data_IF_171735437923
#
_entry.id   IF_171735437923
#
_cell.length_a   1.000
_cell.length_b   1.000
_cell.length_c   1.000
_cell.angle_alpha   90.00
_cell.angle_beta   90.00
_cell.angle_gamma   90.00
#
_symmetry.space_group_name_H-M   'P 1'
#
loop_
_entity.id
_entity.type
_entity.pdbx_description
1 polymer ?
#
# COMPACT_ATOMS: atom_id res chain seq x y z
N UNK A 1 -36.27 69.89 24.61
CA UNK A 1 -36.61 68.42 23.64
C UNK A 1 -36.18 67.99 22.83
N UNK A 2 -34.79 67.02 23.43
CA UNK A 2 -35.18 65.61 22.89
C UNK A 2 -34.63 64.96 22.10
N UNK A 3 -33.79 64.33 21.86
CA UNK A 3 -33.12 63.69 21.04
C UNK A 3 -32.32 62.47 21.81
N UNK A 4 -31.91 62.62 22.98
CA UNK A 4 -30.75 62.15 23.98
C UNK A 4 -31.14 60.43 24.38
N UNK A 5 -32.26 60.21 24.42
CA UNK A 5 -33.00 59.18 24.53
C UNK A 5 -33.13 57.55 23.97
N UNK A 6 -33.25 57.51 22.34
CA UNK A 6 -32.79 56.91 21.42
C UNK A 6 -31.61 56.22 21.37
N UNK A 7 -30.24 56.37 21.96
CA UNK A 7 -29.04 55.59 21.68
C UNK A 7 -28.89 54.70 22.53
N UNK A 8 -29.35 54.31 23.82
CA UNK A 8 -28.67 53.22 24.79
C UNK A 8 -29.73 52.25 25.39
N UNK A 9 -30.65 52.45 24.17
CA UNK A 9 -31.32 50.42 24.25
C UNK A 9 -30.52 49.64 23.15
N UNK A 10 -29.69 49.92 22.11
CA UNK A 10 -29.07 49.16 21.38
C UNK A 10 -28.11 48.74 21.94
N UNK A 11 -27.13 49.18 22.56
CA UNK A 11 -26.37 48.71 23.28
C UNK A 11 -26.38 47.34 23.99
N UNK A 12 -27.17 47.78 25.21
CA UNK A 12 -27.63 46.64 26.16
C UNK A 12 -28.48 45.51 25.09
N UNK A 13 -29.25 45.70 24.15
CA UNK A 13 -29.85 44.43 23.24
C UNK A 13 -28.47 43.46 22.73
N UNK A 14 -27.96 44.50 22.23
CA UNK A 14 -26.54 43.71 21.35
C UNK A 14 -25.84 43.04 21.99
N UNK A 15 -25.38 43.70 23.14
CA UNK A 15 -24.86 42.94 24.34
C UNK A 15 -25.34 41.54 24.63
N UNK A 16 -26.34 41.64 24.80
CA UNK A 16 -27.09 40.34 25.37
C UNK A 16 -27.09 39.70 24.59
N UNK A 17 -27.37 39.70 23.27
CA UNK A 17 -27.62 38.91 21.99
C UNK A 17 -26.11 38.69 21.72
N UNK A 18 -24.95 39.13 22.12
CA UNK A 18 -23.78 38.51 21.77
C UNK A 18 -23.14 37.76 23.04
N UNK A 19 -23.49 38.33 24.24
CA UNK A 19 -23.72 37.36 25.38
C UNK A 19 -23.90 36.06 24.95
N UNK A 20 -25.15 35.96 24.95
CA UNK A 20 -25.99 34.49 24.52
C UNK A 20 -25.25 33.71 22.85
N UNK A 21 -25.04 34.46 22.20
CA UNK A 21 -24.41 33.60 20.79
C UNK A 21 -23.05 33.61 20.98
N UNK A 22 -22.39 34.23 22.33
CA UNK A 22 -20.96 33.38 22.93
C UNK A 22 -21.28 32.06 23.63
N UNK A 23 -22.46 32.09 24.04
CA UNK A 23 -22.79 30.42 25.25
C UNK A 23 -23.47 29.78 24.41
N UNK A 24 -23.71 29.44 23.66
CA UNK A 24 -24.51 28.36 22.37
C UNK A 24 -23.77 28.03 21.46
N UNK A 25 -22.15 28.37 20.65
CA UNK A 25 -21.68 27.67 19.91
C UNK A 25 -20.68 26.74 20.91
N UNK A 26 -21.82 25.76 20.60
CA UNK A 26 -21.23 23.93 20.67
C UNK A 26 -20.11 23.75 21.31
N UNK A 27 -19.95 23.26 22.53
CA UNK A 27 -18.97 22.42 22.85
C UNK A 27 -18.02 21.26 22.53
N UNK A 28 -17.88 21.39 21.02
CA UNK A 28 -17.02 20.87 20.46
C UNK A 28 -16.22 21.42 19.99
N UNK A 29 -15.11 21.67 21.03
CA UNK A 29 -13.78 22.60 20.30
C UNK A 29 -12.73 21.47 19.78
N UNK A 30 -12.83 20.90 18.44
CA UNK A 30 -11.74 20.19 17.53
C UNK A 30 -10.49 20.34 18.11
N UNK A 31 -9.63 20.27 19.29
CA UNK A 31 -8.74 20.28 19.53
C UNK A 31 -7.57 19.19 18.82
N UNK A 32 -6.92 19.77 17.69
CA UNK A 32 -6.20 19.42 16.85
C UNK A 32 -5.31 18.58 17.13
N UNK A 33 -4.38 19.21 18.26
CA UNK A 33 -2.93 18.88 18.55
C UNK A 33 -3.57 17.79 19.82
N UNK A 34 -4.84 17.58 20.10
CA UNK A 34 -4.72 15.95 20.88
C UNK A 34 -5.25 15.22 20.21
N UNK A 35 -5.45 15.59 18.76
CA UNK A 35 -6.05 14.65 17.85
C UNK A 35 -4.59 14.08 17.63
N UNK A 36 -3.88 14.66 17.08
CA UNK A 36 -2.46 14.74 16.38
C UNK A 36 -1.76 13.93 17.72
N UNK A 37 -1.90 13.74 18.91
CA UNK A 37 -1.19 12.89 20.14
C UNK A 37 -1.74 11.66 20.19
N UNK A 38 -2.87 11.59 19.76
CA UNK A 38 -3.87 10.43 20.08
C UNK A 38 -3.69 9.58 18.52
N UNK A 39 -3.53 9.89 17.35
CA UNK A 39 -4.37 9.62 16.36
C UNK A 39 -3.60 8.21 16.09
N UNK A 40 -2.73 7.80 16.09
CA UNK A 40 -2.36 6.66 15.80
C UNK A 40 -2.56 5.89 16.89
N UNK A 41 -3.49 6.31 18.31
CA UNK A 41 -4.22 4.70 18.88
C UNK A 41 -5.60 4.76 18.44
N UNK A 42 -6.50 5.57 17.73
CA UNK A 42 -7.29 5.70 17.04
C UNK A 42 -7.65 4.90 15.73
N UNK A 43 -6.09 5.18 14.99
CA UNK A 43 -5.93 3.90 13.72
C UNK A 43 -5.94 2.26 14.37
N UNK A 44 -5.28 2.38 15.55
CA UNK A 44 -5.18 0.90 15.61
C UNK A 44 -6.79 0.53 15.99
N UNK A 45 -7.26 1.13 17.08
CA UNK A 45 -8.72 0.67 17.43
C UNK A 45 -9.90 0.37 16.05
N UNK A 46 -9.55 1.59 15.61
CA UNK A 46 -10.88 1.21 13.65
C UNK A 46 -9.82 0.35 13.09
N UNK A 47 -8.57 -0.22 12.58
CA UNK A 47 -7.78 -1.18 11.90
C UNK A 47 -8.16 -2.74 12.53
N UNK A 48 -8.65 -2.61 13.91
CA UNK A 48 -8.43 -3.82 14.49
C UNK A 48 -9.67 -4.03 14.38
N UNK A 49 -10.98 -3.38 14.52
CA UNK A 49 -12.66 -3.53 14.44
C UNK A 49 -12.40 -3.65 13.03
N UNK A 50 -12.23 -3.17 12.02
CA UNK A 50 -12.50 -3.01 10.21
C UNK A 50 -11.80 -4.58 10.14
N UNK A 51 -10.37 -4.82 10.38
CA UNK A 51 -9.78 -5.79 9.85
C UNK A 51 -10.20 -6.92 10.44
N UNK A 52 -10.44 -7.52 11.58
CA UNK A 52 -11.14 -8.65 11.66
C UNK A 52 -12.34 -8.77 11.12
N UNK A 53 -13.52 -7.88 10.72
CA UNK A 53 -14.62 -8.00 9.97
C UNK A 53 -14.30 -8.35 8.22
N UNK A 54 -13.21 -7.87 7.62
CA UNK A 54 -12.62 -7.93 6.53
C UNK A 54 -12.16 -9.01 6.29
N UNK A 55 -11.41 -9.80 7.69
CA UNK A 55 -10.44 -10.91 7.44
C UNK A 55 -11.41 -11.79 7.52
N UNK A 56 -12.46 -12.04 8.07
CA UNK A 56 -13.54 -13.03 8.31
C UNK A 56 -14.60 -13.36 7.18
N UNK A 57 -15.05 -11.83 6.94
CA UNK A 57 -15.94 -11.86 6.15
C UNK A 57 -15.77 -11.43 4.13
N UNK A 58 -14.09 -11.06 3.65
CA UNK A 58 -14.31 -11.13 2.65
C UNK A 58 -14.48 -12.75 2.10
N UNK A 59 -14.87 -12.91 0.75
CA UNK A 59 -14.89 -14.12 -0.02
C UNK A 59 -13.20 -14.34 -0.03
N UNK A 60 -13.06 -15.79 -0.48
CA UNK A 60 -11.55 -16.32 -0.57
C UNK A 60 -11.35 -15.34 -1.90
N UNK A 61 -9.94 -15.26 -1.72
CA UNK A 61 -9.40 -14.89 -3.12
C UNK A 61 -10.03 -13.67 -3.89
N UNK A 62 -10.50 -12.73 -3.01
CA UNK A 62 -11.00 -11.27 -3.65
C UNK A 62 -10.02 -10.43 -4.50
N UNK A 63 -8.57 -10.77 -4.16
CA UNK A 63 -7.30 -10.15 -5.05
C UNK A 63 -7.75 -10.67 -6.34
N UNK A 64 -6.88 -10.34 -7.50
CA UNK A 64 -6.85 -10.45 -8.52
C UNK A 64 -6.04 -12.02 -8.55
N UNK A 65 -5.20 -11.81 -8.05
CA UNK A 65 -4.02 -13.12 -7.87
C UNK A 65 -3.73 -13.70 -6.36
N UNK A 66 -5.06 -13.62 -5.72
CA UNK A 66 -5.52 -14.44 -4.51
C UNK A 66 -5.19 -15.73 -3.99
N UNK A 67 -5.12 -16.30 -5.16
CA UNK A 67 -4.77 -18.29 -5.37
C UNK A 67 -3.16 -18.03 -5.54
N UNK A 68 -2.63 -16.99 -6.24
CA UNK A 68 -1.28 -16.81 -5.92
C UNK A 68 -0.70 -17.04 -4.76
N UNK A 69 -0.71 -16.10 -4.29
CA UNK A 69 -0.57 -15.60 -2.99
C UNK A 69 -1.05 -16.52 -1.85
N UNK A 70 -1.96 -17.53 -1.96
CA UNK A 70 -2.48 -18.82 -0.90
C UNK A 70 -0.95 -19.55 -1.14
N UNK A 71 -1.13 -20.19 -2.21
CA UNK A 71 -0.16 -21.29 -3.12
C UNK A 71 1.48 -21.21 -2.53
N UNK A 72 1.84 -19.88 -2.54
CA UNK A 72 2.94 -19.28 -2.47
C UNK A 72 2.83 -19.44 -0.73
N UNK A 73 2.34 -18.60 -0.03
CA UNK A 73 2.14 -18.61 1.68
C UNK A 73 1.96 -20.59 2.05
N UNK A 74 1.13 -20.98 1.44
CA UNK A 74 1.59 -22.55 1.79
C UNK A 74 2.57 -23.43 1.63
N UNK A 75 3.21 -23.38 -0.05
CA UNK A 75 4.50 -23.52 0.25
C UNK A 75 5.46 -23.14 0.84
N UNK A 76 5.73 -22.29 1.15
CA UNK A 76 6.72 -21.47 2.39
C UNK A 76 6.76 -22.67 3.74
N UNK A 77 5.80 -22.99 3.62
CA UNK A 77 5.50 -23.96 4.64
C UNK A 77 5.20 -25.42 4.57
N UNK A 78 5.66 -25.64 3.79
CA UNK A 78 5.62 -27.08 2.52
C UNK A 78 3.86 -27.67 2.77
N UNK A 79 3.38 -26.99 2.84
CA UNK A 79 1.56 -27.61 2.61
C UNK A 79 1.83 -27.49 1.33
N UNK A 80 1.15 -28.17 0.50
CA UNK A 80 1.18 -28.46 -1.16
C UNK A 80 -0.29 -28.80 -0.82
N UNK A 81 -1.35 -27.89 -0.76
CA UNK A 81 -2.46 -28.06 -0.78
C UNK A 81 -3.30 -28.28 -2.31
N UNK A 82 -4.34 -29.44 -2.42
CA UNK A 82 -4.92 -29.36 -4.04
C UNK A 82 -6.50 -28.04 -3.51
N UNK A 83 -6.32 -27.03 -4.02
CA UNK A 83 -7.62 -26.28 -4.21
C UNK A 83 -8.19 -26.58 -5.30
N UNK A 84 -7.76 -27.27 -6.37
CA UNK A 84 -9.07 -28.13 -7.27
C UNK A 84 -10.15 -28.71 -6.73
N UNK A 85 -10.25 -29.34 -5.79
CA UNK A 85 -11.31 -30.59 -4.87
C UNK A 85 -12.62 -28.96 -4.97
N UNK A 86 -12.05 -27.87 -4.38
CA UNK A 86 -12.70 -26.76 -4.23
C UNK A 86 -13.50 -25.89 -5.31
N UNK A 87 -13.03 -26.60 -6.34
CA UNK A 87 -13.50 -25.53 -7.56
C UNK A 87 -12.63 -24.56 -7.77
N UNK A 88 -11.54 -24.34 -7.48
CA UNK A 88 -10.72 -23.66 -7.59
C UNK A 88 -9.51 -23.62 -8.64
N UNK A 89 -10.03 -23.90 -9.93
CA UNK A 89 -9.75 -24.26 -11.11
C UNK A 89 -8.52 -23.19 -12.22
N UNK A 90 -8.75 -21.77 -11.83
CA UNK A 90 -7.68 -21.14 -12.47
C UNK A 90 -6.22 -20.69 -11.53
N UNK A 91 -5.28 -21.20 -12.85
CA UNK A 91 -3.84 -21.38 -12.82
C UNK A 91 -3.11 -19.95 -12.03
N UNK A 92 -3.67 -19.40 -11.38
CA UNK A 92 -3.16 -17.90 -11.32
C UNK A 92 -3.86 -16.59 -10.82
N UNK A 93 -4.89 -16.39 -12.18
CA UNK A 93 -5.76 -14.92 -11.94
C UNK A 93 -6.82 -15.53 -12.75
N UNK A 94 -8.23 -15.29 -12.32
CA UNK A 94 -9.50 -15.75 -12.59
C UNK A 94 -10.48 -14.46 -11.93
N UNK A 95 -11.60 -14.88 -12.16
CA UNK A 95 -12.68 -14.25 -11.19
C UNK A 95 -13.11 -15.14 -9.79
N UNK A 96 -12.30 -15.08 -9.32
CA UNK A 96 -12.60 -15.97 -7.53
C UNK A 96 -13.71 -15.85 -6.92
N UNK A 97 -14.21 -15.20 -7.30
CA UNK A 97 -15.78 -14.77 -6.79
C UNK A 97 -17.04 -15.85 -7.62
N UNK A 98 -16.80 -16.25 -8.91
CA UNK A 98 -17.25 -16.80 -9.28
C UNK A 98 -17.65 -18.48 -8.68
N UNK A 99 -16.16 -18.57 -8.71
CA UNK A 99 -15.88 -20.32 -8.33
C UNK A 99 -16.65 -20.61 -7.01
N UNK A 100 -16.68 -19.52 -5.87
CA UNK A 100 -17.79 -19.71 -4.45
C UNK A 100 -19.07 -19.05 -4.38
N UNK A 101 -19.51 -18.42 -5.43
CA UNK A 101 -21.03 -18.62 -5.66
C UNK A 101 -22.41 -19.22 -5.58
N UNK A 102 -21.83 -20.49 -6.06
CA UNK A 102 -22.81 -21.58 -5.99
C UNK A 102 -22.54 -21.80 -4.50
N UNK A 103 -21.48 -21.68 -3.24
CA UNK A 103 -21.43 -22.30 -2.66
C UNK A 103 -21.85 -20.98 -1.78
N UNK A 104 -22.04 -19.91 -1.66
CA UNK A 104 -22.82 -19.13 -1.13
C UNK A 104 -24.32 -19.23 -1.17
N UNK A 105 -24.75 -19.09 -2.40
CA UNK A 105 -26.52 -19.56 -3.11
C UNK A 105 -26.78 -20.87 -2.21
N UNK A 106 -26.56 -22.07 -2.40
CA UNK A 106 -26.72 -23.26 -1.62
C UNK A 106 -26.68 -23.38 -0.20
N UNK A 107 -26.22 -22.37 0.62
CA UNK A 107 -26.12 -22.54 1.57
C UNK A 107 -24.67 -23.22 2.47
N UNK A 108 -23.97 -23.79 1.43
CA UNK A 108 -22.95 -25.37 1.65
C UNK A 108 -21.77 -24.52 1.79
N UNK A 109 -21.76 -22.97 2.27
CA UNK A 109 -20.53 -22.64 2.03
C UNK A 109 -19.44 -23.24 3.52
N UNK A 110 -20.25 -23.35 4.26
CA UNK A 110 -19.58 -23.61 5.83
C UNK A 110 -18.98 -24.83 5.50
N UNK A 111 -19.71 -25.95 5.08
CA UNK A 111 -19.52 -26.89 4.81
C UNK A 111 -18.25 -27.65 3.86
N UNK A 112 -18.51 -26.77 2.92
CA UNK A 112 -17.53 -26.69 1.56
C UNK A 112 -15.83 -26.67 2.17
N UNK A 113 -15.94 -25.43 3.04
CA UNK A 113 -14.78 -24.81 3.41
C UNK A 113 -14.18 -24.61 4.48
N UNK A 114 -14.88 -25.38 5.29
CA UNK A 114 -14.05 -25.31 6.83
C UNK A 114 -15.03 -26.36 7.32
N UNK A 115 -15.70 -27.65 6.96
CA UNK A 115 -15.66 -28.65 7.48
C UNK A 115 -14.53 -29.78 6.19
N UNK A 116 -14.33 -29.32 5.23
CA UNK A 116 -13.73 -30.39 4.11
C UNK A 116 -12.31 -29.90 4.19
N UNK A 117 -11.61 -31.39 4.60
CA UNK A 117 -10.31 -31.24 4.94
C UNK A 117 -9.91 -31.01 3.85
N UNK A 118 -8.13 -30.35 3.41
CA UNK A 118 -7.79 -29.80 2.43
C UNK A 118 -6.62 -31.34 2.26
N UNK A 119 -7.07 -31.80 0.38
CA UNK A 119 -6.44 -32.78 0.21
C UNK A 119 -4.84 -31.93 0.38
N UNK A 120 -3.85 -32.99 0.08
CA UNK A 120 -2.47 -32.93 -0.08
C UNK A 120 -1.64 -33.25 -1.44
N UNK A 121 -1.28 -33.00 -2.06
CA UNK A 121 -0.53 -33.26 -3.29
C UNK A 121 0.70 -33.30 -3.67
N UNK A 122 1.24 -33.93 -4.01
CA UNK A 122 2.77 -33.60 -4.55
C UNK A 122 3.21 -32.32 -4.96
N UNK A 123 4.21 -31.62 -4.94
CA UNK A 123 4.56 -30.60 -5.66
C UNK A 123 4.33 -30.68 -7.33
N UNK A 124 4.99 -31.63 -7.87
CA UNK A 124 5.11 -31.74 -8.56
C UNK A 124 3.74 -32.27 -9.88
N UNK A 125 2.54 -32.82 -9.34
CA UNK A 125 1.07 -33.18 -9.52
C UNK A 125 0.54 -32.00 -9.41
N UNK A 126 0.84 -30.72 -8.59
CA UNK A 126 -0.29 -29.88 -8.73
C UNK A 126 0.12 -28.80 -10.03
N UNK A 127 -1.56 -28.43 -10.33
CA UNK A 127 -1.53 -27.49 -11.41
C UNK A 127 -1.18 -26.53 -11.50
N UNK A 128 -0.84 -25.91 -10.50
CA UNK A 128 0.33 -25.05 -10.00
C UNK A 128 1.26 -24.76 -9.82
N UNK A 129 2.09 -23.62 -9.42
CA UNK A 129 3.82 -23.53 -9.06
C UNK A 129 4.24 -24.39 -8.37
N UNK A 130 5.21 -25.06 -9.14
CA UNK A 130 6.17 -26.62 -9.09
C UNK A 130 7.28 -25.96 -7.84
N UNK A 131 7.20 -24.97 -7.74
CA UNK A 131 8.48 -24.51 -7.17
C UNK A 131 8.61 -23.42 -5.79
N UNK A 132 9.30 -23.38 -4.69
CA UNK A 132 9.49 -22.89 -3.67
C UNK A 132 10.06 -21.44 -3.81
N UNK A 133 9.23 -20.48 -3.76
CA UNK A 133 10.38 -18.79 -3.55
C UNK A 133 11.42 -19.00 -2.85
N UNK A 134 12.32 -17.96 -3.69
CA UNK A 134 14.15 -18.16 -3.09
C UNK A 134 13.80 -17.27 -1.76
N UNK A 135 14.41 -17.17 -1.31
CA UNK A 135 14.54 -16.86 0.14
C UNK A 135 14.35 -15.54 0.18
N UNK A 136 15.72 -14.34 -0.61
CA UNK A 136 15.92 -13.80 -0.79
C UNK A 136 14.73 -13.22 -1.63
N UNK A 137 13.91 -13.07 -1.98
CA UNK A 137 12.60 -12.57 -3.23
C UNK A 137 11.84 -12.14 -2.20
N UNK A 138 11.39 -10.93 -2.63
CA UNK A 138 9.86 -10.76 -2.49
C UNK A 138 8.48 -11.07 -2.70
N UNK A 139 8.99 -11.98 -2.85
CA UNK A 139 7.93 -13.17 -2.81
C UNK A 139 7.73 -14.34 -1.93
N UNK A 140 9.16 -14.42 -1.39
CA UNK A 140 9.55 -14.77 -0.24
C UNK A 140 9.21 -14.15 1.45
N UNK A 141 9.80 -12.90 1.25
CA UNK A 141 9.46 -12.40 2.42
C UNK A 141 8.57 -11.70 2.44
N UNK A 142 7.54 -10.83 1.57
CA UNK A 142 6.21 -10.68 1.80
C UNK A 142 4.97 -11.80 1.88
N UNK A 143 5.39 -12.74 1.51
CA UNK A 143 4.15 -13.88 2.23
C UNK A 143 5.16 -14.59 3.79
N UNK A 144 5.65 -14.28 4.12
CA UNK A 144 6.52 -14.95 5.52
C UNK A 144 5.02 -15.18 6.78
N UNK A 145 4.58 -13.39 6.87
CA UNK A 145 3.45 -13.28 7.52
C UNK A 145 2.45 -14.19 7.45
N UNK A 146 1.55 -14.25 6.12
CA UNK A 146 1.01 -14.83 5.86
C UNK A 146 1.12 -16.22 5.96
N UNK A 147 2.45 -16.92 5.67
CA UNK A 147 3.40 -18.42 5.60
C UNK A 147 2.76 -18.95 6.66
N UNK A 148 2.90 -18.11 7.92
CA UNK A 148 2.31 -18.30 9.17
C UNK A 148 1.73 -18.69 9.93
N UNK A 149 0.59 -17.56 9.48
CA UNK A 149 -0.83 -17.94 9.65
C UNK A 149 -1.37 -19.01 8.90
N UNK A 150 -1.17 -19.55 8.20
CA UNK A 150 -1.19 -20.70 6.88
C UNK A 150 -0.80 -21.51 7.80
N UNK A 151 0.45 -22.29 8.58
CA UNK A 151 1.01 -22.70 9.37
C UNK A 151 -0.31 -23.13 10.24
N UNK A 152 -0.55 -22.01 11.43
CA UNK A 152 -1.44 -21.62 12.14
C UNK A 152 -2.43 -22.58 12.06
N UNK A 153 -3.40 -22.39 11.12
CA UNK A 153 -4.76 -22.58 10.44
C UNK A 153 -4.75 -24.17 10.40
N UNK A 154 -3.52 -24.49 9.36
CA UNK A 154 -3.62 -25.73 9.62
C UNK A 154 -3.64 -26.90 10.59
N UNK A 155 -2.92 -26.25 11.76
CA UNK A 155 -2.92 -26.72 12.87
C UNK A 155 -4.19 -26.83 13.84
N UNK A 156 -4.95 -25.74 13.81
CA UNK A 156 -5.59 -25.33 14.30
C UNK A 156 -6.92 -26.72 13.71
N UNK A 157 -7.45 -26.47 12.53
CA UNK A 157 -8.22 -27.50 11.67
C UNK A 157 -7.43 -26.98 10.11
N UNK A 158 -7.49 -28.67 9.59
CA UNK A 158 -6.81 -28.70 7.86
C UNK A 158 -7.93 -28.42 7.05
N UNK A 159 -8.82 -27.73 7.20
CA UNK A 159 -9.88 -26.66 6.27
C UNK A 159 -9.60 -25.75 5.51
N UNK A 160 -9.51 -25.44 4.11
CA UNK A 160 -9.38 -24.10 3.31
C UNK A 160 -9.78 -22.95 3.81
N UNK A 161 -10.83 -22.85 4.28
CA UNK A 161 -11.10 -21.76 5.22
C UNK A 161 -10.40 -21.17 6.62
N UNK A 162 -10.40 -22.25 7.45
CA UNK A 162 -9.76 -21.81 8.52
C UNK A 162 -8.08 -21.79 8.30
N UNK A 163 -7.69 -22.28 7.49
CA UNK A 163 -6.24 -21.51 6.71
C UNK A 163 -6.40 -20.34 6.47
N UNK A 164 -7.02 -20.00 5.66
CA UNK A 164 -6.86 -18.74 5.14
C UNK A 164 -7.85 -17.40 6.00
N UNK A 165 -8.60 -17.85 6.57
CA UNK A 165 -8.92 -16.97 7.82
C UNK A 165 -7.82 -16.31 8.87
N UNK A 166 -7.24 -17.73 9.55
CA UNK A 166 -5.86 -17.42 10.09
C UNK A 166 -4.84 -17.04 9.25
N UNK A 167 -4.62 -17.01 8.67
CA UNK A 167 -3.29 -16.48 7.54
C UNK A 167 -3.67 -14.91 7.24
N UNK A 168 -5.39 -14.16 7.20
CA UNK A 168 -5.09 -13.31 7.03
C UNK A 168 -5.72 -12.34 9.00
N UNK A 169 -5.86 -13.00 9.51
CA UNK A 169 -6.06 -12.44 10.88
C UNK A 169 -4.49 -12.40 11.30
N UNK A 170 -3.85 -13.21 10.89
CA UNK A 170 -2.55 -13.04 11.39
C UNK A 170 -1.61 -12.07 10.95
N UNK A 171 -1.98 -11.56 9.13
CA UNK A 171 -1.22 -10.44 8.70
C UNK A 171 -2.16 -9.01 8.87
N UNK A 172 -3.50 -9.30 8.96
CA UNK A 172 -3.87 -8.20 9.56
C UNK A 172 -3.39 -7.14 10.49
N UNK A 173 -3.47 -7.99 11.71
CA UNK A 173 -2.86 -7.66 13.11
C UNK A 173 -1.58 -7.35 12.52
N UNK A 174 -0.18 -8.23 12.37
CA UNK A 174 0.60 -7.85 12.22
C UNK A 174 1.25 -6.53 11.43
N UNK A 175 0.46 -6.43 10.00
CA UNK A 175 0.87 -5.44 9.17
C UNK A 175 -0.06 -3.77 10.32
N UNK A 176 -1.00 -4.47 10.76
CA UNK A 176 -1.99 -2.85 11.32
C UNK A 176 -0.73 -2.44 12.70
N UNK A 177 -0.49 -3.59 13.10
CA UNK A 177 0.61 -3.16 14.49
C UNK A 177 2.27 -2.38 14.20
N UNK A 178 2.55 -2.72 12.78
CA UNK A 178 3.56 -1.96 12.32
C UNK A 178 3.10 -1.11 12.20
N UNK A 179 2.07 -0.71 11.34
CA UNK A 179 1.84 0.51 10.74
C UNK A 179 1.54 1.84 12.10
N UNK A 180 0.79 1.52 13.11
CA UNK A 180 0.49 1.62 14.22
C UNK A 180 2.01 2.27 14.59
N UNK A 181 2.89 1.86 14.87
CA UNK A 181 4.20 2.60 15.47
C UNK A 181 4.69 2.81 14.02
N UNK A 182 4.70 3.18 12.63
CA UNK A 182 5.07 3.90 12.04
C UNK A 182 4.20 5.12 12.46
N UNK A 183 3.25 5.11 12.29
CA UNK A 183 2.45 6.40 12.85
C UNK A 183 2.95 7.25 13.87
N UNK A 184 3.13 6.20 14.85
CA UNK A 184 3.63 6.66 16.49
C UNK A 184 4.99 7.43 16.05
N UNK A 185 6.02 6.91 15.05
CA UNK A 185 7.24 6.89 14.92
C UNK A 185 7.36 8.58 13.95
N UNK A 186 6.59 8.72 13.24
CA UNK A 186 6.45 9.93 12.15
C UNK A 186 5.99 11.20 12.65
N UNK A 187 7.18 12.01 12.47
CA UNK A 187 7.05 13.58 13.47
C UNK A 187 5.90 14.75 12.56
N UNK A 188 5.42 14.09 11.32
CA UNK A 188 4.39 15.10 11.03
C UNK A 188 3.70 14.02 9.68
N UNK A 189 2.38 14.56 9.36
CA UNK A 189 1.64 14.04 8.77
C UNK A 189 0.40 12.76 9.55
N UNK A 190 0.78 12.45 10.49
CA UNK A 190 0.28 11.20 11.51
C UNK A 190 -1.32 10.71 10.41
N UNK A 191 -2.02 12.13 10.08
CA UNK A 191 -3.65 11.77 9.86
C UNK A 191 -3.34 11.38 8.60
N UNK A 192 -2.50 11.95 8.03
CA UNK A 192 -2.42 11.24 5.89
C UNK A 192 -1.79 10.12 6.85
N UNK A 193 -1.34 8.96 6.86
CA UNK A 193 -1.01 7.54 7.53
C UNK A 193 -1.92 7.22 7.73
N UNK A 194 -2.69 7.43 8.98
CA UNK A 194 -4.01 6.99 9.10
C UNK A 194 -4.85 6.81 8.22
N UNK A 195 -5.09 7.54 7.37
CA UNK A 195 -6.28 8.09 6.44
C UNK A 195 -5.44 6.70 5.41
N UNK A 196 -4.77 7.10 5.21
CA UNK A 196 -4.37 6.17 4.24
C UNK A 196 -4.52 4.38 4.80
N UNK A 197 -4.10 4.79 5.56
CA UNK A 197 -4.02 2.94 6.57
C UNK A 197 -5.64 2.60 6.56
N UNK A 198 -5.88 3.59 7.17
CA UNK A 198 -7.66 2.82 7.09
C UNK A 198 -8.81 2.91 5.44
N UNK A 199 -7.88 3.48 4.64
CA UNK A 199 -8.60 3.27 3.24
C UNK A 199 -8.90 1.52 2.91
N UNK A 200 -10.29 1.56 2.13
CA UNK A 200 -10.92 0.13 2.09
C UNK A 200 -9.54 -0.27 1.27
N UNK A 201 -8.64 0.05 0.05
CA UNK A 201 -7.81 -0.40 -0.37
C UNK A 201 -6.72 -1.16 0.94
N UNK A 202 -5.83 -0.28 1.92
CA UNK A 202 -5.29 -1.05 2.07
C UNK A 202 -6.01 -1.86 3.47
N UNK A 203 -6.66 -1.30 3.95
CA UNK A 203 -7.66 -2.26 4.49
C UNK A 203 -7.76 -4.24 4.67
N UNK A 204 -8.21 -3.88 2.96
CA UNK A 204 -8.64 -5.00 2.12
C UNK A 204 -7.00 -5.61 2.15
N UNK A 205 -6.06 -5.45 1.90
CA UNK A 205 -4.71 -5.63 1.26
C UNK A 205 -4.29 -6.35 2.87
N UNK A 206 -4.18 -5.33 3.67
CA UNK A 206 -3.69 -6.22 5.60
C UNK A 206 -4.63 -7.51 5.64
N UNK A 207 -6.04 -7.52 5.26
CA UNK A 207 -6.90 -8.69 5.61
C UNK A 207 -6.83 -9.68 4.76
N UNK A 208 -5.67 -9.64 3.69
CA UNK A 208 -5.49 -10.52 3.02
C UNK A 208 -4.31 -11.50 2.95
N UNK A 209 -3.63 -12.13 2.25
CA UNK A 209 -2.69 -13.17 1.88
C UNK A 209 -1.23 -12.37 1.15
N UNK A 210 -1.64 -11.37 0.52
CA UNK A 210 -0.70 -10.71 0.01
C UNK A 210 0.37 -10.00 0.28
N UNK A 211 1.16 -10.45 -0.56
CA UNK A 211 2.95 -9.28 -0.40
C UNK A 211 2.37 -8.34 -0.89
N UNK A 212 1.54 -7.65 -1.06
CA UNK A 212 1.77 -6.28 -1.34
C UNK A 212 1.44 -5.77 0.18
N UNK A 213 0.78 -6.38 1.16
CA UNK A 213 0.64 -5.81 2.80
C UNK A 213 2.02 -5.27 3.25
N UNK A 214 3.19 -6.44 3.00
CA UNK A 214 4.40 -6.29 3.66
C UNK A 214 4.85 -4.70 2.71
N UNK A 215 4.60 -4.87 1.37
CA UNK A 215 5.03 -3.71 0.64
C UNK A 215 4.77 -2.29 0.50
N UNK A 216 3.11 -2.33 1.16
CA UNK A 216 2.71 -1.06 1.62
C UNK A 216 3.31 -0.60 2.96
N UNK A 217 3.80 -1.43 4.00
CA UNK A 217 4.39 -1.12 5.44
C UNK A 217 5.80 -0.76 5.28
N UNK A 218 6.44 -1.58 4.47
CA UNK A 218 7.82 -1.25 4.04
C UNK A 218 8.04 0.92 3.18
N UNK A 219 7.09 0.89 1.90
CA UNK A 219 6.87 1.87 1.59
C UNK A 219 6.71 3.04 2.97
N UNK A 220 5.53 2.88 3.29
CA UNK A 220 5.07 3.65 4.83
C UNK A 220 6.32 4.01 5.87
N UNK A 221 7.04 3.22 5.92
CA UNK A 221 8.19 3.11 6.92
C UNK A 221 9.40 4.54 6.02
N UNK A 222 9.71 4.10 4.52
CA UNK A 222 10.85 4.55 3.94
C UNK A 222 10.02 5.93 3.95
N UNK A 223 8.85 6.55 3.71
CA UNK A 223 8.48 7.99 3.38
C UNK A 223 8.16 8.57 5.13
N UNK A 224 8.29 7.91 5.84
CA UNK A 224 8.06 8.07 7.52
C UNK A 224 9.32 8.55 8.18
N UNK A 225 10.13 7.76 7.31
CA UNK A 225 11.88 8.00 7.60
C UNK A 225 12.38 9.46 6.83
N UNK A 226 11.59 9.51 5.88
CA UNK A 226 12.07 10.65 4.81
C UNK A 226 11.62 11.96 5.08
N UNK A 227 10.06 11.93 5.62
CA UNK A 227 9.50 12.87 6.70
C UNK A 227 10.23 13.67 7.54
N UNK A 228 10.32 12.52 8.40
CA UNK A 228 11.69 12.74 9.75
C UNK A 228 13.05 13.34 9.34
N UNK A 229 13.51 13.38 8.34
CA UNK A 229 14.65 13.75 7.83
C UNK A 229 14.45 15.20 7.22
N UNK A 230 12.80 15.19 6.49
CA UNK A 230 12.99 16.93 6.04
C UNK A 230 12.91 18.02 7.38
N UNK A 231 11.86 17.21 8.30
CA UNK A 231 11.70 17.80 9.70
C UNK A 231 13.12 17.91 10.49
N UNK A 232 13.85 16.82 10.12
CA UNK A 232 15.36 17.77 11.41
C UNK A 232 16.33 18.80 10.51
N UNK A 233 15.49 18.38 9.24
CA UNK A 233 16.96 19.28 8.19
C UNK A 233 18.21 19.77 8.46
N UNK A 234 18.68 18.14 9.24
CA UNK A 234 20.07 18.10 8.93
C UNK A 234 20.70 16.24 9.35
N UNK A 235 21.54 16.21 9.00
CA UNK A 235 22.17 14.57 8.50
C UNK A 235 22.80 14.55 9.79
N UNK A 236 22.36 13.20 10.26
CA UNK A 236 22.84 12.71 11.72
C UNK A 236 23.04 11.17 11.89
N UNK A 237 23.96 10.21 12.23
CA UNK A 237 24.34 8.80 12.47
C UNK A 237 22.76 8.27 12.66
N UNK A 238 22.25 8.92 13.60
CA UNK A 238 20.68 8.49 14.07
C UNK A 238 19.31 8.62 13.00
N UNK A 239 19.94 9.30 11.90
CA UNK A 239 18.66 9.31 10.34
C UNK A 239 19.23 8.70 9.49
N UNK A 240 20.32 7.77 9.67
CA UNK A 240 21.05 7.54 8.22
C UNK A 240 20.80 6.32 8.93
N UNK A 241 20.94 5.39 9.97
CA UNK A 241 21.04 4.00 10.21
C UNK A 241 19.12 4.15 9.63
N UNK A 242 18.00 4.47 10.19
CA UNK A 242 16.55 3.88 9.91
C UNK A 242 16.35 4.04 7.98
N UNK A 243 17.49 5.14 7.64
CA UNK A 243 17.43 5.28 5.78
C UNK A 243 17.93 4.22 5.80
N UNK A 244 19.09 3.61 5.92
CA UNK A 244 19.57 1.98 5.35
C UNK A 244 19.11 0.96 5.63
N UNK A 245 18.20 1.13 6.69
CA UNK A 245 17.46 -0.02 7.26
C UNK A 245 16.10 -0.04 6.08
N UNK A 246 15.35 1.08 5.77
CA UNK A 246 14.32 0.63 4.71
C UNK A 246 14.61 0.89 4.04
N UNK A 247 15.84 1.32 2.92
CA UNK A 247 16.88 1.67 2.12
C UNK A 247 16.62 -0.41 1.47
N UNK A 248 17.23 -0.65 2.56
CA UNK A 248 17.58 -2.46 2.01
C UNK A 248 16.28 -2.91 2.07
N UNK A 249 15.45 -2.85 2.61
CA UNK A 249 14.40 -3.34 3.49
C UNK A 249 12.94 -3.18 2.14
N UNK A 250 13.00 -2.00 1.81
CA UNK A 250 12.18 -2.06 0.03
C UNK A 250 13.03 -2.92 -1.15
N UNK A 251 14.47 -2.97 -1.21
CA UNK A 251 15.32 -3.37 -2.07
C UNK A 251 14.95 -4.90 -2.32
N UNK A 252 14.88 -5.52 -1.14
CA UNK A 252 15.02 -6.80 -0.78
C UNK A 252 12.97 -7.45 -1.14
N UNK A 253 12.61 -6.89 -0.30
CA UNK A 253 11.35 -7.43 0.29
C UNK A 253 10.02 -6.54 -0.46
N UNK A 254 10.57 -5.73 -0.95
CA UNK A 254 9.63 -4.96 -2.03
C UNK A 254 9.22 -5.18 -3.26
N UNK A 255 8.14 -4.99 -3.59
CA UNK A 255 7.39 -5.35 -5.34
C UNK A 255 9.06 -4.27 -5.80
N UNK A 256 8.76 -4.89 -7.33
CA UNK A 256 10.13 -4.07 -7.69
C UNK A 256 9.98 -2.59 -8.46
N UNK A 257 8.48 -2.21 -8.57
CA UNK A 257 7.77 -0.94 -8.92
C UNK A 257 8.09 0.11 -7.60
N UNK A 258 7.94 -0.48 -6.27
CA UNK A 258 8.39 0.72 -5.10
C UNK A 258 9.91 1.07 -5.12
N UNK A 259 11.03 -0.18 -6.04
CA UNK A 259 12.50 0.16 -5.25
C UNK A 259 12.95 1.61 -5.64
N UNK A 260 12.03 2.26 -6.86
CA UNK A 260 11.92 3.79 -7.29
C UNK A 260 11.70 4.81 -5.89
N UNK A 261 11.21 4.32 -4.75
CA UNK A 261 11.16 5.26 -3.30
C UNK A 261 12.46 5.38 -3.10
N UNK A 262 13.42 4.49 -3.22
CA UNK A 262 14.63 4.87 -2.34
C UNK A 262 15.05 6.09 -2.96
N UNK A 263 15.57 6.63 -3.92
CA UNK A 263 15.61 7.76 -5.06
C UNK A 263 14.95 9.08 -3.69
N UNK A 264 14.03 8.97 -3.36
CA UNK A 264 13.74 9.88 -2.12
C UNK A 264 14.51 10.50 -0.97
N UNK A 265 15.39 9.68 -0.82
CA UNK A 265 16.72 10.26 -0.11
C UNK A 265 17.79 10.47 -0.43
N UNK A 266 18.84 10.14 -1.51
CA UNK A 266 19.47 11.31 -2.43
C UNK A 266 18.83 12.81 -2.93
N UNK A 267 17.73 12.79 -3.08
CA UNK A 267 16.80 13.80 -3.50
C UNK A 267 16.83 14.99 -1.70
N UNK A 268 16.45 14.12 -0.60
CA UNK A 268 16.12 14.93 0.52
C UNK A 268 17.60 15.07 0.84
N UNK A 269 19.01 14.22 0.80
CA UNK A 269 20.58 15.02 1.50
C UNK A 269 20.67 15.67 -0.10
N UNK A 270 20.65 15.89 -0.78
CA UNK A 270 21.03 16.95 -1.97
C UNK A 270 19.78 18.33 -1.56
N UNK A 271 19.04 18.55 -1.13
CA UNK A 271 17.88 19.22 -0.72
C UNK A 271 18.66 19.84 0.50
N UNK A 272 18.51 19.21 1.82
CA UNK A 272 19.46 19.77 2.66
C UNK A 272 21.14 19.93 2.18
N UNK A 273 21.65 19.69 1.51
CA UNK A 273 22.94 20.50 1.10
C UNK A 273 23.00 21.43 0.55
N UNK A 274 21.98 21.47 -0.48
CA UNK A 274 22.01 22.86 -1.41
C UNK A 274 20.98 24.01 -0.37
N UNK A 275 20.41 23.81 0.83
CA UNK A 275 19.38 24.87 1.79
C UNK A 275 20.75 25.75 2.01
N UNK A 276 20.29 27.45 1.43
CA UNK A 276 21.03 28.11 1.60
C UNK A 276 21.72 28.39 0.84
N UNK A 277 22.77 27.83 0.14
CA UNK A 277 23.68 27.63 -1.07
C UNK A 277 22.80 28.38 -2.28
N UNK A 278 21.99 27.17 -2.33
CA UNK A 278 20.95 27.50 -3.60
C UNK A 278 20.52 29.19 -3.86
N UNK A 279 19.65 29.33 -2.57
CA UNK A 279 19.26 31.02 -2.81
C UNK A 279 20.20 31.96 -3.41
N UNK A 280 21.34 32.07 -2.72
CA UNK A 280 22.75 32.38 -2.81
C UNK A 280 22.94 32.66 -4.40
N UNK A 281 23.26 31.35 -5.07
CA UNK A 281 23.68 31.37 -6.39
C UNK A 281 21.91 31.71 -7.32
N UNK A 282 21.34 31.05 -7.43
CA UNK A 282 19.50 30.95 -8.12
C UNK A 282 20.20 32.13 -8.36
N UNK A 283 19.80 33.25 -7.34
CA UNK A 283 19.26 34.56 -7.15
C UNK A 283 20.80 35.18 -8.09
N UNK A 284 21.83 34.97 -7.96
CA UNK A 284 23.05 36.08 -8.87
C UNK A 284 22.68 35.30 -10.14
N UNK A 285 21.96 34.04 -10.67
CA UNK A 285 21.80 33.76 -11.90
C UNK A 285 20.61 34.69 -13.23
N UNK A 286 20.95 35.27 -13.38
CA UNK A 286 19.83 36.29 -14.92
C UNK A 286 18.52 35.16 -15.03
N UNK A 287 17.82 36.03 -14.69
CA UNK A 287 16.36 35.26 -15.34
C UNK A 287 16.49 34.34 -16.91
N UNK A 288 17.39 35.00 -17.91
CA UNK A 288 17.35 34.33 -19.29
C UNK A 288 18.53 32.91 -18.29
N UNK A 289 19.33 33.05 -18.16
CA UNK A 289 20.45 32.00 -17.48
C UNK A 289 19.77 31.04 -16.52
N UNK A 290 18.68 31.15 -15.66
CA UNK A 290 17.67 30.31 -15.18
C UNK A 290 17.32 29.44 -16.29
N UNK A 291 16.27 30.14 -17.04
CA UNK A 291 15.66 29.51 -18.34
C UNK A 291 16.21 28.52 -18.99
N UNK A 292 17.43 29.38 -19.77
CA UNK A 292 18.59 28.16 -20.26
C UNK A 292 19.07 27.14 -19.55
N UNK A 293 19.57 27.09 -18.37
CA UNK A 293 19.68 26.17 -17.65
C UNK A 293 18.59 24.78 -17.45
N UNK A 294 16.99 25.42 -17.39
CA UNK A 294 16.44 24.48 -16.90
C UNK A 294 15.90 24.07 -18.65
N UNK A 295 16.07 24.57 -19.62
CA UNK A 295 15.89 24.00 -20.81
C UNK A 295 16.96 22.56 -20.75
N UNK A 296 18.53 23.32 -20.60
CA UNK A 296 19.15 22.02 -20.53
C UNK A 296 19.17 20.62 -20.02
N UNK A 297 18.61 20.95 -18.43
CA UNK A 297 18.22 19.32 -17.90
C UNK A 297 17.67 19.01 -18.59
N UNK A 298 16.21 19.63 -19.19
CA UNK A 298 14.78 19.05 -19.66
C UNK A 298 15.54 18.03 -20.89
N UNK A 299 16.68 18.95 -21.57
CA UNK A 299 16.99 18.34 -22.97
C UNK A 299 18.33 16.83 -22.50
N UNK A 300 18.35 16.81 -21.28
CA UNK A 300 19.18 15.64 -20.61
C UNK A 300 18.68 14.71 -20.20
N UNK A 301 17.44 15.18 -19.75
CA UNK A 301 16.59 13.85 -18.93
C UNK A 301 16.01 13.79 -20.10
N UNK A 302 15.48 14.16 -21.10
CA UNK A 302 14.74 13.77 -22.44
C UNK A 302 15.96 12.26 -23.01
N UNK A 303 16.66 13.18 -23.42
CA UNK A 303 17.66 12.53 -24.25
C UNK A 303 18.24 11.07 -23.33
N UNK A 304 18.49 11.16 -22.09
CA UNK A 304 18.20 9.72 -21.12
C UNK A 304 17.48 9.24 -21.23
N UNK A 305 15.85 9.50 -21.10
CA UNK A 305 15.02 8.58 -21.64
C UNK A 305 14.83 7.93 -23.04
N UNK A 306 15.03 8.90 -23.89
CA UNK A 306 15.25 8.30 -24.85
C UNK A 306 16.24 7.06 -25.00
N UNK A 307 17.52 7.22 -24.92
CA UNK A 307 18.24 5.94 -25.05
C UNK A 307 18.41 5.08 -23.96
N UNK A 308 17.48 5.28 -22.33
CA UNK A 308 16.79 4.26 -21.83
C UNK A 308 15.91 3.37 -22.79
N UNK A 309 15.18 4.24 -23.01
CA UNK A 309 13.71 3.37 -23.97
C UNK A 309 14.55 2.54 -25.06
N UNK A 310 15.71 2.45 -25.77
CA UNK A 310 16.09 2.10 -26.91
C UNK A 310 16.05 0.37 -26.14
N UNK A 311 16.30 0.42 -24.98
CA UNK A 311 17.06 -1.15 -24.03
C UNK A 311 15.65 -2.26 -24.33
N UNK A 312 14.33 -1.36 -24.27
CA UNK A 312 12.59 -1.71 -24.41
C UNK A 312 12.15 -1.51 -25.59
N UNK A 313 13.12 -1.50 -27.07
CA UNK A 313 12.04 -1.03 -27.90
C UNK A 313 11.90 0.08 -28.65
N UNK A 314 12.84 0.98 -27.84
CA UNK A 314 12.40 2.66 -28.22
C UNK A 314 11.45 3.26 -27.67
N UNK A 315 11.61 4.17 -27.90
CA UNK A 315 10.05 5.19 -27.07
C UNK A 315 8.61 5.03 -27.73
N UNK A 316 8.97 4.55 -28.95
CA UNK A 316 7.15 4.67 -29.30
C UNK A 316 6.93 3.53 -29.07
N UNK A 317 7.17 2.10 -28.71
CA UNK A 317 6.51 0.89 -27.73
C UNK A 317 6.77 0.87 -26.33
N UNK A 318 7.75 1.81 -25.76
CA UNK A 318 6.91 2.41 -24.58
C UNK A 318 6.03 3.30 -24.26
N UNK A 319 5.82 4.15 -25.39
CA UNK A 319 5.13 5.23 -25.18
C UNK A 319 3.27 4.59 -25.65
N UNK A 320 3.48 3.09 -26.42
CA UNK A 320 2.16 2.31 -26.94
C UNK A 320 1.86 1.61 -26.33
N UNK A 321 2.79 0.96 -25.18
CA UNK A 321 2.38 -0.08 -23.72
C UNK A 321 2.08 0.91 -22.59
N UNK A 322 2.05 2.36 -22.74
CA UNK A 322 1.88 3.05 -21.84
C UNK A 322 0.05 3.48 -22.05
N UNK A 323 -0.10 3.80 -23.52
CA UNK A 323 -0.74 4.63 -24.09
C UNK A 323 -2.22 3.03 -24.04
N UNK A 324 -1.51 1.15 -24.40
CA UNK A 324 -2.44 0.35 -23.82
C UNK A 324 -2.83 0.20 -22.55
N UNK A 325 -1.90 0.35 -21.40
CA UNK A 325 -2.33 -0.03 -20.56
C UNK A 325 -3.62 1.32 -20.22
N UNK A 326 -3.54 2.59 -20.26
CA UNK A 326 -4.35 3.51 -20.21
C UNK A 326 -5.76 3.40 -20.91
N UNK A 327 -5.76 2.96 -21.75
CA UNK A 327 -7.07 2.92 -23.23
C UNK A 327 -7.71 1.18 -23.40
N UNK A 328 -6.84 0.27 -22.19
CA UNK A 328 -7.87 -0.82 -23.32
C UNK A 328 -8.70 -1.26 -22.25
N UNK A 329 -8.43 -0.69 -20.77
CA UNK A 329 -9.93 -0.76 -19.94
C UNK A 329 -11.02 -0.48 -20.58
N UNK A 330 -11.12 0.31 -22.13
CA UNK A 330 -11.82 0.54 -22.17
C UNK A 330 -12.92 -0.75 -23.63
N UNK A 331 -12.04 -1.46 -23.37
CA UNK A 331 -12.42 -2.62 -24.42
C UNK A 331 -12.98 -4.01 -23.68
N UNK A 332 -14.04 -4.43 -23.81
CA UNK A 332 -14.66 -5.55 -23.10
C UNK A 332 -14.06 -6.62 -23.44
N UNK A 333 -13.76 -6.60 -24.68
CA UNK A 333 -13.37 -7.91 -25.93
C UNK A 333 -12.19 -8.76 -25.35
N UNK A 334 -10.99 -8.20 -25.29
CA UNK A 334 -9.70 -8.39 -25.08
C UNK A 334 -9.47 -9.36 -23.48
N UNK A 335 -8.72 -10.51 -23.46
CA UNK A 335 -8.47 -11.18 -22.57
C UNK A 335 -7.06 -11.25 -21.93
N UNK A 336 -7.27 -11.15 -20.61
CA UNK A 336 -6.48 -10.65 -19.73
C UNK A 336 -5.03 -11.56 -19.61
N UNK A 337 -5.17 -12.99 -20.25
CA UNK A 337 -4.44 -13.73 -20.21
C UNK A 337 -3.42 -13.06 -21.55
N UNK A 338 -3.83 -12.75 -22.76
CA UNK A 338 -3.06 -11.69 -23.75
C UNK A 338 -2.32 -10.78 -23.44
N UNK A 339 -2.29 -10.48 -22.07
CA UNK A 339 -1.06 -9.35 -21.60
C UNK A 339 -0.09 -9.57 -21.15
N UNK A 340 -0.42 -10.56 -20.15
CA UNK A 340 0.94 -10.92 -19.65
C UNK A 340 2.28 -11.90 -20.69
N UNK A 341 1.57 -11.94 -21.74
CA UNK A 341 2.33 -12.43 -22.63
C UNK A 341 3.19 -10.46 -23.21
N UNK A 342 2.82 -9.56 -23.78
CA UNK A 342 3.17 -8.54 -24.20
C UNK A 342 3.77 -7.46 -22.90
N UNK A 343 3.37 -7.68 -21.45
CA UNK A 343 4.02 -7.01 -20.25
C UNK A 343 4.95 -7.34 -19.77
N UNK A 344 4.92 -8.92 -20.03
CA UNK A 344 6.08 -9.70 -18.97
C UNK A 344 7.08 -10.20 -19.66
N UNK A 345 7.22 -10.34 -21.08
CA UNK A 345 8.24 -11.03 -21.97
C UNK A 345 9.29 -10.40 -21.96
N UNK A 346 10.61 -10.82 -20.83
CA UNK A 346 12.14 -10.05 -21.81
C UNK A 346 12.04 -10.50 -23.19
N UNK A 347 12.68 -9.88 -24.21
CA UNK A 347 13.06 -10.31 -25.21
C UNK A 347 14.45 -11.28 -24.74
N UNK A 348 13.47 -12.49 -25.28
CA UNK A 348 14.43 -13.45 -26.03
C UNK A 348 14.83 -13.30 -27.21
N UNK A 349 15.79 -12.84 -27.33
CA UNK A 349 16.85 -12.63 -28.53
C UNK A 349 16.62 -14.17 -29.06
N UNK A 350 15.73 -14.42 -29.94
CA UNK A 350 15.73 -15.18 -31.23
C UNK A 350 17.23 -14.93 -31.88
N UNK A 351 18.19 -15.62 -31.78
CA UNK A 351 18.92 -15.52 -32.47
C UNK A 351 18.78 -16.69 -33.78
#
# INVERSE_FOLDING_TARGET
>A
MDTVRYRRNDYHLNKRHNEKRHSEKSKISFNAEVIEKKVYKFYLSIALFFGIILSIGMPFFNEPDGVYHFVNSSNIVHLTTDITVYGENSKWFGNQFVNQKPAYQNGDYFKKYFETEVQRMPMNKLPRSTEYPKVLSYNFLGHIVPAAGVWLGYHIYPSMGMIIVCARLLSMFVYTLILFFIIKYVRRGKLVFTIIGLSPVVMNTFSSLSYDGLTLILAAFLVAVGINMVDKGKITPFNLLPMIISSIAVYFAAKTNIKLLILIFPIIILSIFMRGKTKNIIRRLSKRARFTTSIVVLIIVLIGGILYARRYGGLGLVIYKLFMNFSYNFNPNINVQDINTVLVQPLVRTI
#
